data_IF_635395100966
#
_entry.id   IF_635395100966
#
_cell.length_a   1.000
_cell.length_b   1.000
_cell.length_c   1.000
_cell.angle_alpha   90.00
_cell.angle_beta   90.00
_cell.angle_gamma   90.00
#
_symmetry.space_group_name_H-M   'P 1'
#
loop_
_entity.id
_entity.type
_entity.pdbx_description
1 polymer ?
#
# COMPACT_ATOMS: atom_id res chain seq x y z
N UNK A 1 -16.91 -1.47 34.25
CA UNK A 1 -16.08 -1.24 32.96
C UNK A 1 -14.44 -2.20 33.57
N UNK A 2 -14.05 -2.91 32.40
CA UNK A 2 -12.91 -3.66 33.00
C UNK A 2 -11.74 -3.04 32.92
N UNK A 3 -11.00 -3.33 33.75
CA UNK A 3 -9.15 -1.75 33.60
C UNK A 3 -8.68 -2.01 32.41
N UNK A 4 -8.74 -3.44 32.12
CA UNK A 4 -8.22 -3.34 30.63
C UNK A 4 -8.20 -2.55 29.13
N UNK A 5 -9.76 -2.43 29.36
CA UNK A 5 -10.32 -1.60 28.23
C UNK A 5 -10.10 -0.10 28.65
N UNK A 6 -9.41 0.40 29.80
CA UNK A 6 -9.60 1.62 30.19
C UNK A 6 -7.64 2.13 30.06
N UNK A 7 -7.31 1.04 29.96
CA UNK A 7 -5.50 0.68 30.11
C UNK A 7 -5.19 1.30 28.29
N UNK A 8 -5.96 0.00 27.07
CA UNK A 8 -5.74 0.27 26.26
C UNK A 8 -6.25 1.62 25.21
N UNK A 9 -7.90 2.13 25.84
CA UNK A 9 -7.66 3.32 25.05
C UNK A 9 -6.53 4.15 25.35
N UNK A 10 -6.19 4.71 27.32
CA UNK A 10 -5.18 5.22 27.53
C UNK A 10 -3.77 5.40 26.20
N UNK A 11 -3.56 4.13 26.05
CA UNK A 11 -2.21 3.68 25.54
C UNK A 11 -2.71 4.48 23.84
N UNK A 12 -3.70 3.93 23.33
CA UNK A 12 -4.09 4.74 22.48
C UNK A 12 -4.14 6.24 22.08
N UNK A 13 -4.81 6.73 23.36
CA UNK A 13 -4.66 8.32 23.69
C UNK A 13 -3.03 9.28 23.75
N UNK A 14 -2.28 7.99 24.26
CA UNK A 14 -1.08 8.58 24.58
C UNK A 14 -0.21 8.14 23.41
N UNK A 15 -0.44 7.04 22.54
CA UNK A 15 0.01 7.07 20.89
C UNK A 15 -0.43 8.48 19.66
N UNK A 16 -1.68 9.10 19.86
CA UNK A 16 -2.21 10.04 19.09
C UNK A 16 -1.60 11.55 19.42
N UNK A 17 -1.08 11.57 20.96
CA UNK A 17 -0.23 12.93 21.35
C UNK A 17 0.95 12.66 21.52
N UNK A 18 2.40 12.46 20.31
CA UNK A 18 3.45 12.53 20.92
C UNK A 18 3.89 14.04 21.27
N UNK A 19 4.80 14.54 22.40
CA UNK A 19 5.52 15.49 22.48
C UNK A 19 5.62 16.20 21.55
N UNK A 20 5.07 17.12 21.34
CA UNK A 20 5.69 18.43 20.57
C UNK A 20 6.94 18.88 20.41
N UNK A 21 7.86 18.10 19.92
CA UNK A 21 9.52 18.82 19.13
C UNK A 21 9.09 19.71 18.27
N UNK A 22 9.59 20.90 18.29
CA UNK A 22 9.93 21.89 17.12
C UNK A 22 10.37 21.05 15.88
N UNK A 23 10.15 21.34 14.80
CA UNK A 23 10.74 20.47 13.46
C UNK A 23 11.37 21.51 12.79
N UNK A 24 12.32 20.92 11.56
CA UNK A 24 12.86 22.07 10.87
C UNK A 24 12.77 20.76 9.60
N UNK A 25 11.22 20.78 8.61
CA UNK A 25 11.19 20.56 7.35
C UNK A 25 13.06 21.20 5.97
N UNK A 26 12.95 22.10 6.40
CA UNK A 26 14.56 22.74 5.83
C UNK A 26 15.15 22.04 6.49
N UNK A 27 15.65 21.24 7.27
CA UNK A 27 16.80 20.44 6.78
C UNK A 27 16.75 19.17 6.71
N UNK A 28 15.37 18.52 6.31
CA UNK A 28 15.03 17.32 5.50
C UNK A 28 15.18 17.67 4.00
N UNK A 29 15.07 18.31 3.50
CA UNK A 29 15.53 19.52 2.23
C UNK A 29 17.21 19.90 2.48
N UNK A 30 17.35 20.31 2.89
CA UNK A 30 19.19 20.42 2.66
C UNK A 30 19.95 18.85 2.48
N UNK A 31 19.29 18.27 3.36
CA UNK A 31 19.88 16.83 2.86
C UNK A 31 19.74 16.17 2.15
N UNK A 32 18.34 16.68 1.67
CA UNK A 32 17.67 15.80 0.31
C UNK A 32 18.35 16.22 -0.70
N UNK A 33 19.08 17.70 -1.00
CA UNK A 33 19.70 18.60 -2.38
C UNK A 33 21.42 18.13 -1.88
N UNK A 34 22.07 18.02 -0.78
CA UNK A 34 23.26 17.85 -0.98
C UNK A 34 23.27 16.07 -1.11
N UNK A 35 22.44 15.57 -0.60
CA UNK A 35 22.68 13.84 -1.66
C UNK A 35 22.48 13.99 -2.76
N UNK A 36 21.32 14.65 -3.70
CA UNK A 36 21.47 14.76 -4.97
C UNK A 36 22.54 15.55 -5.43
N UNK A 37 22.89 16.36 -5.17
CA UNK A 37 24.29 17.11 -5.84
C UNK A 37 25.35 16.14 -5.39
N UNK A 38 25.33 15.43 -4.49
CA UNK A 38 26.90 14.47 -4.11
C UNK A 38 26.46 12.97 -5.21
N UNK A 39 25.03 12.52 -5.56
CA UNK A 39 24.82 11.58 -5.89
C UNK A 39 25.26 12.36 -8.29
N UNK A 40 24.87 13.42 -8.61
CA UNK A 40 24.96 13.93 -9.89
C UNK A 40 26.59 13.80 -10.12
N UNK A 41 27.65 14.42 -8.95
CA UNK A 41 28.61 14.35 -8.99
C UNK A 41 29.75 13.35 -8.83
N UNK A 42 29.13 12.62 -7.90
CA UNK A 42 29.75 11.01 -8.32
C UNK A 42 30.05 10.73 -9.20
N UNK A 43 30.82 10.18 -9.91
CA UNK A 43 31.50 9.78 -11.25
C UNK A 43 30.39 8.10 -11.28
N UNK A 44 29.40 8.62 -12.15
CA UNK A 44 28.73 7.45 -12.82
C UNK A 44 29.75 6.17 -13.03
N UNK A 45 29.60 5.10 -12.03
CA UNK A 45 30.13 3.72 -12.57
C UNK A 45 30.34 3.76 -14.26
N UNK A 46 31.62 3.98 -14.70
CA UNK A 46 31.65 3.60 -15.97
C UNK A 46 31.06 2.22 -16.01
N UNK A 47 30.20 2.39 -16.67
CA UNK A 47 29.50 0.89 -17.35
C UNK A 47 30.75 0.46 -17.85
N UNK A 48 31.61 -0.65 -17.51
CA UNK A 48 32.38 -1.08 -18.73
C UNK A 48 31.70 -1.51 -19.72
N UNK A 49 31.74 -0.57 -20.30
CA UNK A 49 30.93 -1.16 -21.95
C UNK A 49 31.63 -2.18 -22.55
N UNK A 50 31.60 -3.48 -21.99
CA UNK A 50 31.35 -4.67 -22.33
C UNK A 50 30.90 -4.25 -23.55
N UNK A 51 31.60 -4.32 -24.92
CA UNK A 51 31.32 -4.67 -26.04
C UNK A 51 30.60 -6.42 -25.95
N UNK A 52 30.03 -6.41 -25.82
CA UNK A 52 29.11 -7.68 -25.40
C UNK A 52 28.81 -7.64 -27.12
N UNK A 53 29.31 -8.44 -27.97
CA UNK A 53 28.90 -8.44 -29.33
C UNK A 53 27.80 -9.81 -28.95
N UNK A 54 26.92 -8.59 -29.80
CA UNK A 54 25.32 -9.80 -29.96
C UNK A 54 25.55 -10.88 -30.31
N UNK A 55 26.01 -11.78 -29.12
CA UNK A 55 25.26 -13.36 -29.97
C UNK A 55 24.27 -13.18 -29.47
N UNK A 56 23.25 -13.33 -31.20
CA UNK A 56 21.69 -13.61 -30.87
C UNK A 56 21.74 -14.96 -31.33
N UNK A 57 22.36 -16.13 -29.71
CA UNK A 57 21.64 -16.75 -29.69
C UNK A 57 19.97 -16.65 -29.21
N UNK A 58 19.24 -16.40 -30.14
CA UNK A 58 18.12 -17.13 -29.85
C UNK A 58 17.41 -18.20 -29.89
N UNK A 59 18.55 -18.97 -28.63
CA UNK A 59 17.53 -20.15 -28.05
C UNK A 59 15.99 -19.18 -27.37
N UNK A 60 14.76 -19.56 -28.27
CA UNK A 60 13.73 -19.60 -28.25
C UNK A 60 13.29 -20.75 -27.27
N UNK A 61 13.76 -20.95 -25.77
CA UNK A 61 13.56 -21.77 -25.32
C UNK A 61 11.88 -21.91 -24.87
N UNK A 62 11.64 -22.80 -25.38
CA UNK A 62 9.94 -23.41 -25.70
C UNK A 62 9.11 -23.51 -24.93
N UNK A 63 9.96 -24.16 -24.38
CA UNK A 63 10.05 -25.54 -22.88
C UNK A 63 10.09 -23.52 -21.70
N UNK A 64 10.94 -22.88 -21.57
CA UNK A 64 10.64 -21.78 -20.74
C UNK A 64 9.56 -20.44 -20.80
N UNK A 65 9.23 -20.52 -22.72
CA UNK A 65 7.97 -19.67 -22.93
C UNK A 65 6.85 -20.12 -22.46
N UNK A 66 6.78 -21.72 -22.31
CA UNK A 66 5.16 -22.48 -22.12
C UNK A 66 4.92 -22.61 -21.14
N UNK A 67 6.36 -23.03 -20.06
CA UNK A 67 6.15 -22.46 -19.01
C UNK A 67 5.45 -21.18 -18.19
N UNK A 68 6.16 -20.18 -18.54
CA UNK A 68 5.83 -19.11 -18.72
C UNK A 68 4.01 -18.74 -18.84
N UNK A 69 4.01 -18.85 -20.00
CA UNK A 69 2.75 -18.98 -20.50
C UNK A 69 1.33 -19.40 -19.83
N UNK A 70 2.03 -20.67 -19.08
CA UNK A 70 0.84 -22.07 -18.37
C UNK A 70 0.79 -21.04 -17.05
N UNK A 71 1.77 -20.19 -16.48
CA UNK A 71 2.39 -19.67 -15.17
C UNK A 71 1.22 -18.38 -14.97
N UNK A 72 1.44 -17.46 -16.33
CA UNK A 72 0.42 -16.74 -16.27
C UNK A 72 -0.83 -16.81 -16.52
N UNK A 73 -1.30 -17.97 -17.42
CA UNK A 73 -2.71 -18.39 -17.52
C UNK A 73 -3.51 -19.04 -16.12
N UNK A 74 -2.47 -19.81 -15.43
CA UNK A 74 -2.65 -20.15 -13.83
C UNK A 74 -3.21 -18.92 -13.08
N UNK A 75 -2.08 -17.91 -13.32
CA UNK A 75 -2.43 -16.68 -12.39
C UNK A 75 -4.04 -16.06 -12.72
N UNK A 76 -4.03 -15.73 -14.05
CA UNK A 76 -5.19 -15.06 -14.26
C UNK A 76 -6.39 -15.41 -13.96
N UNK A 77 -6.16 -17.34 -14.15
CA UNK A 77 -7.66 -17.90 -13.50
C UNK A 77 -7.47 -18.04 -11.82
N UNK A 78 -6.75 -18.03 -11.32
CA UNK A 78 -6.94 -18.44 -10.11
C UNK A 78 -7.10 -16.16 -9.66
N UNK A 79 -6.75 -15.90 -10.11
CA UNK A 79 -7.07 -13.94 -9.94
C UNK A 79 -8.43 -13.49 -9.98
N UNK A 80 -8.67 -13.99 -11.46
CA UNK A 80 -10.03 -14.06 -12.23
C UNK A 80 -10.94 -14.75 -11.27
N UNK A 81 -11.29 -15.36 -10.62
CA UNK A 81 -12.10 -16.18 -10.52
C UNK A 81 -12.22 -15.56 -8.77
N UNK A 82 -11.53 -14.41 -7.91
CA UNK A 82 -11.60 -13.65 -6.99
C UNK A 82 -13.18 -13.33 -6.81
N UNK A 83 -13.76 -13.14 -5.81
CA UNK A 83 -15.13 -12.31 -5.45
C UNK A 83 -15.12 -11.98 -3.90
N UNK A 84 -15.23 -10.56 -4.12
CA UNK A 84 -14.91 -9.91 -1.81
C UNK A 84 -16.22 -10.22 -2.06
N UNK A 85 -16.66 -10.54 -0.62
CA UNK A 85 -18.10 -10.84 0.22
C UNK A 85 -18.19 -9.38 1.10
N UNK A 86 -19.50 -9.44 1.82
CA UNK A 86 -19.57 -8.33 2.16
C UNK A 86 -18.62 -8.09 3.36
N UNK A 87 -18.01 -6.77 3.59
CA UNK A 87 -16.61 -6.55 4.38
C UNK A 87 -15.68 -7.30 4.99
N UNK A 88 -14.37 -6.69 5.14
CA UNK A 88 -13.46 -7.90 5.63
C UNK A 88 -13.99 -8.71 7.23
N UNK A 89 -14.85 -7.93 7.71
CA UNK A 89 -15.95 -8.53 8.60
C UNK A 89 -17.71 -8.17 8.81
N UNK A 90 -18.11 -8.38 7.97
CA UNK A 90 -19.74 -8.27 7.71
C UNK A 90 -20.44 -9.16 9.24
N UNK A 91 -20.72 -8.30 10.13
CA UNK A 91 -20.82 -9.23 11.51
C UNK A 91 -22.37 -9.44 10.98
N UNK A 92 -22.94 -9.20 10.15
CA UNK A 92 -24.44 -9.15 9.76
C UNK A 92 -25.20 -10.49 9.12
N UNK A 93 -23.60 -11.06 8.50
CA UNK A 93 -24.19 -11.89 7.15
C UNK A 93 -23.48 -13.21 7.96
N UNK A 94 -24.63 -14.18 8.63
CA UNK A 94 -24.29 -15.55 8.71
C UNK A 94 -23.88 -16.42 7.93
N UNK A 95 -22.66 -16.73 7.23
CA UNK A 95 -22.14 -17.57 5.99
C UNK A 95 -21.03 -16.83 5.69
N UNK A 96 -20.70 -15.42 5.54
CA UNK A 96 -19.83 -15.37 4.81
C UNK A 96 -17.96 -15.34 5.90
N UNK A 97 -16.98 -16.05 5.89
CA UNK A 97 -16.49 -16.21 7.35
C UNK A 97 -15.10 -15.29 6.56
N UNK A 98 -14.79 -15.10 5.47
CA UNK A 98 -13.60 -14.43 4.93
C UNK A 98 -13.96 -13.39 3.65
N UNK A 99 -13.62 -12.33 4.14
CA UNK A 99 -13.14 -11.24 2.67
C UNK A 99 -13.22 -11.46 1.28
N UNK A 100 -12.41 -12.32 1.06
CA UNK A 100 -11.84 -12.77 0.13
C UNK A 100 -12.53 -14.34 -0.12
N UNK A 101 -13.16 -14.50 -1.15
CA UNK A 101 -13.85 -15.76 -1.85
C UNK A 101 -13.33 -16.07 -3.05
N UNK A 102 -13.70 -17.28 -3.67
CA UNK A 102 -13.69 -17.45 -4.93
C UNK A 102 -15.10 -18.30 -5.67
N UNK A 103 -15.17 -17.78 -7.04
CA UNK A 103 -16.52 -18.16 -7.76
C UNK A 103 -15.86 -19.47 -8.45
N UNK A 104 -15.33 -20.66 -8.46
CA UNK A 104 -15.32 -21.73 -9.17
C UNK A 104 -16.18 -22.45 -9.39
N UNK A 105 -17.10 -22.22 -8.56
CA UNK A 105 -18.60 -23.33 -8.80
C UNK A 105 -20.21 -22.19 -10.08
N UNK A 106 -19.60 -20.98 -10.66
CA UNK A 106 -20.34 -20.67 -10.63
C UNK A 106 -21.60 -21.83 -12.09
N UNK A 107 -20.10 -22.42 -12.74
CA UNK A 107 -20.90 -23.12 -13.99
C UNK A 107 -21.35 -24.46 -13.75
N UNK A 108 -21.31 -25.52 -12.69
CA UNK A 108 -21.75 -26.54 -12.31
C UNK A 108 -22.81 -26.81 -11.46
N UNK A 109 -23.64 -25.42 -11.13
CA UNK A 109 -24.72 -25.75 -10.15
C UNK A 109 -26.16 -24.90 -10.27
N UNK A 110 -27.11 -24.95 -11.66
CA UNK A 110 -27.79 -24.72 -11.91
C UNK A 110 -28.94 -25.06 -11.41
N UNK A 111 -29.01 -26.17 -9.79
CA UNK A 111 -29.89 -26.44 -9.17
C UNK A 111 -30.61 -26.54 -8.07
N UNK A 112 -29.81 -25.52 -7.13
CA UNK A 112 -30.19 -25.48 -6.06
C UNK A 112 -30.95 -24.30 -5.95
N UNK A 113 -32.30 -24.17 -5.67
CA UNK A 113 -33.35 -23.05 -5.39
C UNK A 113 -32.96 -22.47 -4.05
N UNK A 114 -32.15 -22.91 -3.23
CA UNK A 114 -31.84 -22.57 -1.61
C UNK A 114 -31.15 -21.09 -1.39
N UNK A 115 -30.00 -21.10 -2.88
CA UNK A 115 -29.20 -19.81 -2.78
C UNK A 115 -29.32 -18.76 -3.40
N UNK A 116 -30.08 -18.57 -3.42
CA UNK A 116 -30.61 -16.78 -3.85
C UNK A 116 -30.58 -16.22 -2.64
N UNK A 117 -29.35 -15.65 -2.58
CA UNK A 117 -28.57 -15.34 -1.59
C UNK A 117 -27.10 -13.96 -2.36
N UNK A 118 -27.67 -13.96 -3.68
CA UNK A 118 -26.72 -13.39 -4.81
C UNK A 118 -26.45 -12.43 -4.24
N UNK A 119 -26.90 -11.07 -3.80
CA UNK A 119 -26.46 -9.96 -3.50
C UNK A 119 -25.41 -9.25 -2.94
N UNK A 120 -24.46 -10.18 -2.45
CA UNK A 120 -23.30 -9.23 -1.92
C UNK A 120 -21.52 -9.68 -2.17
N UNK A 121 -21.83 -10.69 -3.37
CA UNK A 121 -20.53 -10.86 -3.81
C UNK A 121 -20.39 -9.87 -5.08
N UNK A 122 -19.50 -9.24 -4.49
CA UNK A 122 -18.56 -8.27 -5.96
C UNK A 122 -17.33 -8.32 -6.32
N UNK A 123 -17.09 -8.11 -7.68
CA UNK A 123 -15.76 -7.98 -8.15
C UNK A 123 -15.19 -6.91 -8.34
N UNK A 124 -15.38 -5.87 -7.04
CA UNK A 124 -14.72 -4.66 -7.27
C UNK A 124 -14.69 -4.31 -5.29
N UNK A 125 -13.68 -4.04 -5.07
CA UNK A 125 -14.05 -3.03 -3.56
C UNK A 125 -12.91 -1.92 -3.70
N UNK A 126 -13.03 -0.77 -2.87
CA UNK A 126 -12.17 0.47 -2.87
C UNK A 126 -12.53 0.80 -1.42
N UNK A 127 -11.13 1.70 -0.72
CA UNK A 127 -10.61 1.74 0.44
C UNK A 127 -10.85 3.01 0.51
N UNK A 128 -11.39 3.82 0.98
CA UNK A 128 -11.07 5.64 1.10
C UNK A 128 -10.46 5.68 2.89
N UNK A 129 -9.49 6.17 2.88
CA UNK A 129 -9.21 6.45 4.25
C UNK A 129 -8.05 7.85 4.13
N UNK A 130 -9.00 8.81 5.39
CA UNK A 130 -7.99 10.06 6.20
C UNK A 130 -7.84 10.03 7.39
N UNK A 131 -6.93 10.95 7.56
CA UNK A 131 -6.31 10.94 9.18
C UNK A 131 -5.11 11.64 9.13
N UNK A 132 -4.98 12.06 10.64
CA UNK A 132 -3.75 12.87 11.26
C UNK A 132 -2.09 11.84 11.06
N UNK A 133 -1.08 12.48 10.41
CA UNK A 133 0.24 12.53 10.70
C UNK A 133 1.13 12.91 11.58
N UNK A 134 1.74 12.04 12.29
CA UNK A 134 2.94 13.06 13.48
C UNK A 134 4.43 12.01 13.21
N UNK A 135 5.04 13.35 13.03
CA UNK A 135 6.12 12.54 12.48
C UNK A 135 7.61 12.78 13.70
N UNK A 136 8.16 11.99 13.46
CA UNK A 136 9.43 12.14 14.46
C UNK A 136 10.52 13.53 14.51
N UNK A 137 11.03 13.99 13.24
CA UNK A 137 11.27 15.80 13.38
C UNK A 137 10.19 16.64 13.92
N UNK A 138 9.25 15.74 14.16
CA UNK A 138 8.20 16.93 14.89
C UNK A 138 6.83 17.56 14.04
N UNK A 139 7.31 17.13 12.26
CA UNK A 139 6.41 17.98 11.63
C UNK A 139 4.79 17.07 11.95
N UNK A 140 3.53 17.59 11.47
CA UNK A 140 2.32 17.07 10.96
C UNK A 140 1.91 17.16 9.93
N UNK A 141 0.77 16.55 10.31
CA UNK A 141 0.06 16.79 8.96
C UNK A 141 -1.62 15.99 8.96
N UNK A 142 -1.64 15.66 7.47
CA UNK A 142 -2.71 15.00 7.14
C UNK A 142 -2.20 13.91 5.97
N UNK A 143 -3.37 12.82 6.09
CA UNK A 143 -3.12 11.63 5.15
C UNK A 143 -4.54 11.33 4.65
N UNK A 144 -4.46 11.16 2.78
CA UNK A 144 -5.42 10.69 2.40
C UNK A 144 -5.23 9.50 1.71
N UNK A 145 -6.06 8.61 1.34
CA UNK A 145 -5.61 7.37 0.64
C UNK A 145 -6.93 6.62 -0.34
N UNK A 146 -6.54 6.10 -1.35
CA UNK A 146 -7.61 5.71 -2.09
C UNK A 146 -6.93 4.30 -2.55
N UNK A 147 -7.29 3.48 -2.19
CA UNK A 147 -6.88 1.67 -2.91
C UNK A 147 -8.45 1.13 -3.11
N UNK A 148 -7.54 -0.10 -4.21
CA UNK A 148 -9.23 -0.87 -4.16
C UNK A 148 -8.58 -1.50 -5.11
N UNK A 149 -9.81 -2.44 -6.05
CA UNK A 149 -9.79 -3.09 -7.21
C UNK A 149 -10.94 -2.60 -7.76
N UNK A 150 -11.17 -2.57 -9.45
CA UNK A 150 -11.96 -2.18 -10.32
C UNK A 150 -12.24 -3.47 -11.03
N UNK A 151 -10.84 -4.13 -11.51
CA UNK A 151 -11.54 -5.70 -11.65
C UNK A 151 -10.33 -6.89 -10.45
N UNK A 152 -11.50 -8.07 -10.73
CA UNK A 152 -10.45 -8.92 -9.60
C UNK A 152 -8.84 -8.92 -9.02
N UNK A 153 -7.92 -8.36 -10.03
CA UNK A 153 -6.73 -8.27 -9.58
C UNK A 153 -5.75 -7.02 -10.10
N UNK A 154 -6.59 -5.97 -10.35
CA UNK A 154 -6.07 -4.37 -10.98
C UNK A 154 -7.17 -3.70 -10.48
N UNK A 155 -6.30 -2.73 -9.58
CA UNK A 155 -6.96 -1.64 -9.07
C UNK A 155 -6.28 -0.12 -8.84
N UNK A 156 -6.55 0.37 -8.60
CA UNK A 156 -6.18 1.76 -8.22
C UNK A 156 -5.12 2.12 -6.69
N UNK A 157 -4.75 2.66 -6.90
CA UNK A 157 -3.66 2.79 -5.59
C UNK A 157 -2.92 4.63 -5.27
N UNK A 158 -3.22 5.14 -4.34
CA UNK A 158 -3.01 6.72 -4.72
C UNK A 158 -3.25 7.01 -3.27
N UNK A 159 -1.94 7.54 -2.66
CA UNK A 159 -1.82 8.49 -1.46
C UNK A 159 -1.43 9.72 -1.82
N UNK A 160 -1.98 10.62 -0.57
CA UNK A 160 -1.48 12.05 -0.42
C UNK A 160 -1.31 12.07 1.41
N UNK A 161 -0.31 12.42 1.19
CA UNK A 161 0.57 13.26 2.54
C UNK A 161 0.92 14.57 2.11
N UNK A 162 0.70 15.37 3.34
CA UNK A 162 0.69 16.54 4.08
C UNK A 162 2.06 16.79 5.38
N UNK A 163 2.71 17.25 5.32
CA UNK A 163 4.18 17.37 6.23
C UNK A 163 3.49 18.74 6.59
N UNK A 164 3.46 19.29 7.85
CA UNK A 164 3.54 21.19 8.10
C UNK A 164 4.62 21.24 9.51
N UNK A 165 5.73 21.68 9.36
CA UNK A 165 6.58 22.35 10.70
C UNK A 165 6.40 23.75 11.55
N UNK A 166 5.16 24.24 10.76
CA UNK A 166 4.87 25.17 11.49
C UNK A 166 5.25 26.93 10.54
N UNK A 167 6.29 26.47 9.23
CA UNK A 167 6.71 27.37 8.67
C UNK A 167 6.38 27.18 7.36
N UNK A 168 6.65 25.70 6.68
CA UNK A 168 6.91 25.02 5.30
C UNK A 168 5.84 24.25 5.21
N UNK A 169 5.66 23.51 3.91
CA UNK A 169 4.37 22.74 4.10
C UNK A 169 5.29 21.68 2.77
N UNK A 170 5.46 20.24 3.30
CA UNK A 170 5.98 19.10 2.10
C UNK A 170 4.70 18.15 1.70
N UNK A 171 4.17 18.40 -0.01
CA UNK A 171 2.96 17.24 -0.07
C UNK A 171 3.94 17.04 -0.94
N UNK A 172 3.21 14.91 -0.57
CA UNK A 172 3.68 14.03 -0.94
C UNK A 172 2.36 13.23 -1.80
N UNK A 173 2.38 13.55 -2.98
CA UNK A 173 1.44 12.52 -4.34
C UNK A 173 1.86 11.76 -4.68
N UNK A 174 1.43 10.58 -4.81
CA UNK A 174 1.12 8.95 -5.54
C UNK A 174 0.26 8.68 -5.84
N UNK A 175 0.22 8.22 -7.22
CA UNK A 175 -1.00 7.89 -7.78
C UNK A 175 -0.47 6.74 -9.04
N UNK A 176 -1.44 5.81 -9.30
CA UNK A 176 -0.98 4.66 -9.72
C UNK A 176 -1.37 3.75 -9.60
N UNK A 177 -1.37 2.03 -10.48
CA UNK A 177 -2.17 0.76 -9.96
C UNK A 177 -1.33 0.07 -9.25
N UNK A 178 -2.24 -0.98 -8.41
CA UNK A 178 -1.67 -2.11 -7.97
C UNK A 178 -2.73 -3.43 -8.63
N UNK A 179 -1.47 -4.84 -8.47
CA UNK A 179 -2.01 -5.61 -9.25
C UNK A 179 -1.80 -7.06 -8.05
N UNK A 180 -2.54 -7.71 -8.40
CA UNK A 180 -2.76 -8.74 -7.11
C UNK A 180 -1.82 -10.12 -7.43
N UNK A 181 -0.93 -10.05 -6.90
CA UNK A 181 -0.19 -11.42 -6.74
C UNK A 181 -0.77 -12.78 -6.89
N UNK A 182 -1.00 -12.50 -5.57
CA UNK A 182 -1.87 -13.84 -4.29
C UNK A 182 -3.11 -13.33 -3.87
N UNK A 183 -4.07 -13.78 -4.25
CA UNK A 183 -5.23 -13.78 -2.98
C UNK A 183 -6.38 -14.67 -2.49
N UNK A 184 -6.22 -14.94 -1.23
CA UNK A 184 -6.49 -16.15 -0.41
C UNK A 184 -7.41 -15.30 0.60
N UNK A 185 -8.55 -16.54 1.25
CA UNK A 185 -9.74 -16.09 1.99
C UNK A 185 -9.04 -14.70 3.13
N UNK A 186 -7.68 -14.94 3.44
CA UNK A 186 -7.35 -13.83 5.02
C UNK A 186 -5.97 -13.27 4.07
N UNK A 187 -5.67 -13.12 2.84
CA UNK A 187 -4.17 -12.71 2.75
C UNK A 187 -4.23 -12.12 0.99
N UNK A 188 -3.97 -11.24 1.01
CA UNK A 188 -3.58 -10.66 -0.32
C UNK A 188 -2.14 -9.76 -0.61
N UNK A 189 -1.25 -10.77 -1.07
CA UNK A 189 -0.10 -9.99 -2.16
C UNK A 189 -0.28 -9.38 -3.23
N UNK A 190 0.21 -7.59 -3.52
CA UNK A 190 -0.06 -7.35 -4.74
C UNK A 190 1.21 -6.48 -4.75
N UNK A 191 1.65 -6.82 -5.77
CA UNK A 191 3.04 -5.84 -6.72
C UNK A 191 2.08 -4.32 -6.98
N UNK A 192 2.83 -3.11 -6.62
CA UNK A 192 2.12 -1.68 -7.48
C UNK A 192 3.13 -0.54 -8.35
N UNK A 193 3.15 -0.01 -8.91
CA UNK A 193 3.66 1.06 -9.91
C UNK A 193 2.93 2.11 -9.46
N UNK A 194 3.36 3.54 -9.38
CA UNK A 194 3.05 4.58 -9.19
C UNK A 194 3.77 5.89 -9.64
N UNK A 195 3.11 6.74 -10.57
CA UNK A 195 4.33 8.33 -10.01
C UNK A 195 3.82 8.79 -8.71
N UNK A 196 4.98 9.58 -8.71
CA UNK A 196 5.15 9.93 -7.30
C UNK A 196 5.75 11.75 -7.36
N UNK A 197 4.93 12.38 -6.83
CA UNK A 197 5.21 13.97 -6.85
C UNK A 197 5.40 14.58 -5.64
N UNK A 198 6.22 15.04 -5.31
CA UNK A 198 6.85 16.32 -3.66
C UNK A 198 6.80 17.52 -4.41
N UNK A 199 5.59 18.23 -3.54
CA UNK A 199 5.14 19.82 -3.88
C UNK A 199 5.73 20.40 -2.89
N UNK A 200 5.81 21.90 -3.01
CA UNK A 200 5.87 22.82 -1.54
C UNK A 200 7.57 22.90 -1.51
N UNK A 201 7.92 22.58 0.02
CA UNK A 201 9.54 22.82 -0.06
C UNK A 201 10.81 22.43 -0.36
N UNK A 202 9.77 21.18 -1.08
CA UNK A 202 10.39 19.68 -2.34
C UNK A 202 9.60 19.60 -3.59
N UNK A 203 10.48 19.83 -4.77
CA UNK A 203 9.27 20.06 -6.09
C UNK A 203 10.36 18.74 -7.07
N UNK A 204 9.90 17.72 -6.91
CA UNK A 204 10.24 16.80 -7.48
C UNK A 204 9.09 15.50 -8.35
N UNK A 205 9.52 15.43 -9.19
CA UNK A 205 8.89 14.05 -10.14
C UNK A 205 9.30 12.95 -9.85
N UNK A 206 8.54 11.69 -9.67
CA UNK A 206 9.35 10.43 -9.60
C UNK A 206 8.74 9.25 -10.10
N UNK A 207 8.69 8.30 -9.63
CA UNK A 207 8.34 7.15 -9.55
C UNK A 207 8.31 6.44 -8.13
N UNK A 208 7.13 5.42 -8.16
CA UNK A 208 6.66 4.78 -6.66
C UNK A 208 6.67 3.35 -6.92
N UNK A 209 7.28 2.43 -6.43
CA UNK A 209 7.16 0.76 -6.77
C UNK A 209 7.45 0.08 -5.50
N UNK A 210 6.89 -1.11 -5.47
CA UNK A 210 6.71 -1.96 -4.52
C UNK A 210 5.56 -3.06 -4.44
N UNK A 211 5.47 -3.89 -3.47
CA UNK A 211 4.70 -4.25 -2.73
C UNK A 211 3.29 -4.13 -1.47
N UNK A 212 3.13 -4.77 -1.66
CA UNK A 212 1.80 -5.03 -0.38
C UNK A 212 1.30 -6.27 -0.03
N UNK A 213 1.76 -6.34 1.35
CA UNK A 213 0.46 -6.87 2.07
C UNK A 213 -0.75 -6.91 3.18
N UNK A 214 -1.53 -7.51 2.64
CA UNK A 214 -2.85 -7.28 3.14
C UNK A 214 -3.28 -8.59 4.37
N UNK A 215 -3.50 -8.29 5.26
CA UNK A 215 -3.52 -9.77 6.03
C UNK A 215 -4.72 -9.54 6.78
N UNK A 216 -6.15 -10.47 7.06
CA UNK A 216 -7.19 -10.55 7.42
C UNK A 216 -7.29 -11.60 8.37
N UNK A 217 -6.45 -11.21 9.81
CA UNK A 217 -5.71 -11.91 10.78
C UNK A 217 -6.58 -12.23 11.81
N UNK A 218 -7.75 -11.86 13.05
CA UNK A 218 -8.98 -11.77 13.11
C UNK A 218 -10.19 -10.92 13.21
N UNK A 219 -11.56 -11.35 13.18
CA UNK A 219 -12.21 -10.53 13.03
C UNK A 219 -12.01 -9.66 14.29
N UNK A 220 -12.61 -8.17 14.36
CA UNK A 220 -12.14 -7.10 13.30
C UNK A 220 -11.31 -6.54 12.84
N UNK A 221 -10.28 -7.25 12.93
CA UNK A 221 -8.44 -6.36 12.47
C UNK A 221 -7.91 -7.19 11.39
N UNK A 222 -7.28 -6.70 10.14
CA UNK A 222 -6.68 -6.38 9.71
C UNK A 222 -5.08 -5.72 9.62
N UNK A 223 -4.16 -6.54 9.40
CA UNK A 223 -2.53 -5.98 8.87
C UNK A 223 -2.69 -5.74 7.84
N UNK A 224 -2.30 -3.70 7.55
CA UNK A 224 -1.59 -3.81 5.70
C UNK A 224 -0.21 -3.70 6.12
N UNK A 225 0.85 -4.19 5.42
CA UNK A 225 2.46 -3.27 4.96
C UNK A 225 2.53 -3.16 3.77
N UNK A 226 3.31 -2.46 3.52
CA UNK A 226 3.88 -1.99 2.04
C UNK A 226 5.15 -2.14 2.53
N UNK A 227 5.83 -2.22 1.50
CA UNK A 227 7.70 -2.36 1.34
C UNK A 227 7.95 -2.09 -0.43
N UNK A 228 8.89 -0.73 -0.66
CA UNK A 228 8.83 -0.36 -1.75
C UNK A 228 10.15 0.55 -1.68
N UNK A 229 9.78 1.29 -2.81
CA UNK A 229 10.87 2.31 -2.98
C UNK A 229 10.10 3.59 -3.71
N UNK A 230 10.62 4.63 -3.52
CA UNK A 230 10.49 5.96 -4.27
C UNK A 230 11.55 6.64 -4.83
N UNK A 231 11.75 6.54 -6.40
CA UNK A 231 12.94 7.06 -7.17
C UNK A 231 12.85 8.46 -7.68
N UNK A 232 13.40 9.12 -7.29
CA UNK A 232 13.41 10.46 -8.37
C UNK A 232 14.69 10.84 -9.16
N UNK A 233 14.81 11.69 -9.87
CA UNK A 233 16.54 11.80 -10.88
C UNK A 233 17.87 11.65 -10.20
N UNK A 234 17.98 11.76 -8.69
CA UNK A 234 18.86 11.63 -8.18
C UNK A 234 18.80 10.87 -6.79
N UNK A 235 17.81 10.73 -6.88
CA UNK A 235 18.06 10.39 -4.70
C UNK A 235 16.35 8.95 -5.09
N UNK A 236 17.14 7.90 -3.72
CA UNK A 236 16.04 6.63 -4.08
C UNK A 236 15.86 6.98 -2.75
N UNK A 237 14.50 6.69 -1.89
CA UNK A 237 13.80 6.35 -0.83
C UNK A 237 13.29 4.90 -0.97
N UNK A 238 13.71 4.13 0.60
CA UNK A 238 13.43 2.91 0.82
C UNK A 238 11.87 3.34 1.44
N UNK A 239 10.84 2.79 1.47
CA UNK A 239 9.67 3.05 1.86
C UNK A 239 9.29 1.61 2.34
N UNK A 240 8.73 1.95 4.15
CA UNK A 240 8.45 0.21 4.67
C UNK A 240 7.10 1.52 5.32
N UNK A 241 5.86 0.97 4.97
CA UNK A 241 4.41 1.32 5.16
C UNK A 241 4.09 0.43 6.57
N UNK A 242 3.63 0.24 7.63
CA UNK A 242 2.68 -0.94 8.52
C UNK A 242 1.48 -0.16 9.02
N UNK A 243 0.59 -0.79 8.73
CA UNK A 243 -0.93 -0.50 9.61
C UNK A 243 -2.02 -1.43 9.75
N UNK A 244 -2.36 -1.04 11.18
CA UNK A 244 -3.63 -2.31 11.61
C UNK A 244 -4.91 -1.22 11.70
N UNK A 245 -5.66 -1.82 10.85
CA UNK A 245 -7.21 -1.78 10.79
C UNK A 245 -8.11 -2.23 12.28
N UNK A 246 -9.22 -1.51 12.71
CA UNK A 246 -10.13 -2.05 13.14
C UNK A 246 -11.41 -1.66 12.69
N UNK A 247 -11.83 -2.69 11.91
CA UNK A 247 -13.65 -2.99 10.96
C UNK A 247 -14.83 -2.77 12.02
N UNK A 248 -15.47 -1.83 11.44
CA UNK A 248 -16.92 -1.71 11.99
C UNK A 248 -17.45 -1.68 10.58
N UNK A 249 -18.66 -2.47 10.26
CA UNK A 249 -19.61 -2.50 9.04
C UNK A 249 -19.21 -1.99 7.73
N UNK A 250 -19.16 -0.49 7.46
CA UNK A 250 -18.08 -0.07 6.30
C UNK A 250 -16.89 0.37 6.99
N UNK A 251 -16.92 0.88 7.93
CA UNK A 251 -15.66 1.78 8.00
C UNK A 251 -14.73 1.46 9.26
N UNK A 252 -13.56 2.21 8.93
CA UNK A 252 -12.36 1.47 9.91
C UNK A 252 -11.93 2.18 10.39
N UNK A 253 -11.38 2.00 12.01
CA UNK A 253 -10.07 3.28 12.32
C UNK A 253 -8.53 2.53 12.20
N UNK A 254 -7.83 2.93 11.91
CA UNK A 254 -6.69 2.53 11.79
C UNK A 254 -5.57 3.35 12.76
N UNK A 255 -4.61 2.56 12.70
CA UNK A 255 -3.06 3.17 13.62
C UNK A 255 -1.95 2.55 12.41
N UNK A 256 -0.95 3.04 12.10
CA UNK A 256 0.37 2.82 11.89
C UNK A 256 1.23 3.32 11.77
N UNK A 257 2.55 3.42 10.70
CA UNK A 257 3.71 4.39 10.56
C UNK A 257 4.11 4.10 9.29
N UNK A 258 4.63 5.15 8.76
CA UNK A 258 5.41 4.84 7.03
C UNK A 258 6.97 5.82 7.60
N UNK A 259 7.81 4.67 7.17
CA UNK A 259 9.57 5.10 6.89
C UNK A 259 9.67 5.24 5.78
N UNK A 260 9.95 6.50 5.58
CA UNK A 260 10.90 6.77 4.34
C UNK A 260 12.30 7.44 4.40
N UNK A 261 13.43 6.38 4.16
CA UNK A 261 14.96 6.38 4.11
C UNK A 261 15.13 6.74 3.07
N UNK A 262 16.43 7.26 3.26
CA UNK A 262 17.50 7.75 1.81
C UNK A 262 19.13 7.18 2.53
N UNK A 263 19.90 7.49 1.56
CA UNK A 263 21.21 6.96 2.62
C UNK A 263 21.40 8.47 3.29
N UNK A 264 20.89 9.29 3.54
CA UNK A 264 21.60 10.56 3.96
C UNK A 264 20.48 11.51 5.26
N UNK A 265 19.11 10.91 4.78
CA UNK A 265 17.98 11.17 5.72
C UNK A 265 16.74 10.44 5.84
N UNK A 266 15.87 10.59 6.38
CA UNK A 266 15.07 9.24 7.38
C UNK A 266 13.81 10.50 8.18
N UNK A 267 12.49 9.99 7.37
CA UNK A 267 11.40 10.49 7.81
C UNK A 267 11.03 9.25 8.75
N UNK A 268 10.18 9.41 9.73
CA UNK A 268 9.25 8.68 10.25
C UNK A 268 7.72 9.13 10.75
N UNK A 269 6.81 8.87 10.17
CA UNK A 269 5.60 8.86 10.59
C UNK A 269 5.10 8.19 11.39
N UNK A 270 4.11 8.45 12.49
CA UNK A 270 2.68 7.97 12.92
C UNK A 270 1.46 7.90 12.33
N UNK A 271 0.74 7.29 12.00
CA UNK A 271 -0.61 7.45 11.12
C UNK A 271 -1.70 7.33 11.76
N UNK A 272 -2.60 8.08 11.96
CA UNK A 272 -3.93 7.47 12.70
C UNK A 272 -5.29 7.97 11.81
N UNK A 273 -6.28 7.43 11.78
CA UNK A 273 -7.52 8.04 10.93
C UNK A 273 -9.04 6.91 11.01
N UNK A 274 -9.33 7.42 10.03
CA UNK A 274 -10.49 6.68 9.83
C UNK A 274 -11.04 6.65 8.11
N UNK A 275 -11.48 5.29 7.88
CA UNK A 275 -11.54 5.15 6.16
C UNK A 275 -13.14 4.21 6.21
N UNK A 276 -13.28 4.28 5.05
CA UNK A 276 -14.53 3.93 4.28
C UNK A 276 -14.04 2.55 3.50
N UNK A 277 -15.08 1.58 3.39
CA UNK A 277 -14.87 0.43 2.18
C UNK A 277 -16.48 0.33 1.41
N UNK A 278 -15.90 0.05 0.21
CA UNK A 278 -17.37 0.11 -0.72
C UNK A 278 -17.09 -1.07 -2.20
#
# INVERSE_FOLDING_TARGET
MSTGRTVFVLLILALLFPPMAFADLSAFRRDVEREESRNREAPRPQEERRADKPNHNENDNSFGNFLFQITVLAWAAHNGAVVYTGYPYALSSPGYRNFIGYDWNRWERTGDPMRRRSDETRRYWFELAGGGIASDDGSYGGFASLQGRFFPFLGPDADYRIYFDGETQLQLFTVGLDLALIQHDYFLWSIYGKGAFFRGELERNGAAFGTSLRSYIARPVSLVLRFGGISFDAIDFAQFEGRLNLHQDRWFLFGGGNLLQSSSTRLFTVETGIGLVF
#
